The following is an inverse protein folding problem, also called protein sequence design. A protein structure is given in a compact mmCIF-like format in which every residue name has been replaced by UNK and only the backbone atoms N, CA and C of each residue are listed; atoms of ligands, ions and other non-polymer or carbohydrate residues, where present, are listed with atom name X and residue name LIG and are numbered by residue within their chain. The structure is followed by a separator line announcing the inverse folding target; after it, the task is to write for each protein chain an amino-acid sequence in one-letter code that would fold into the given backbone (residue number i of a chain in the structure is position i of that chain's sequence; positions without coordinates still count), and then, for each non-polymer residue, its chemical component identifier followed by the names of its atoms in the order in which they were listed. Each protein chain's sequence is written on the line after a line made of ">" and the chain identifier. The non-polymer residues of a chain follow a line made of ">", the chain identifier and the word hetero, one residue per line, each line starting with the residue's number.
data_IF_075396957630
#
_entry.id   IF_075396957630
#
_cell.length_a   1.000
_cell.length_b   1.000
_cell.length_c   1.000
_cell.angle_alpha   90.00
_cell.angle_beta   90.00
_cell.angle_gamma   90.00
#
_symmetry.space_group_name_H-M   'P 1'
#
loop_
_entity.id
_entity.type
_entity.pdbx_description
1 polymer ?
#
# COMPACT_ATOMS: atom_id res chain seq x y z
N UNK A 1 -3.82 17.46 -22.67
CA UNK A 1 -3.49 18.28 -21.39
C UNK A 1 -4.20 17.61 -20.67
N UNK A 2 -4.04 17.55 -19.26
CA UNK A 2 -4.51 17.26 -17.73
C UNK A 2 -6.05 17.94 -17.67
N UNK A 3 -6.67 17.08 -17.16
CA UNK A 3 -7.97 17.65 -17.14
C UNK A 3 -8.08 18.03 -15.53
N UNK A 4 -9.04 19.48 -15.72
CA UNK A 4 -8.50 20.36 -14.58
C UNK A 4 -10.15 21.00 -14.19
N UNK A 5 -9.94 20.78 -12.79
CA UNK A 5 -11.42 21.19 -11.72
C UNK A 5 -11.29 23.21 -11.82
N UNK A 6 -10.24 23.07 -11.62
CA UNK A 6 -9.60 24.56 -11.64
C UNK A 6 -8.35 25.11 -12.41
N UNK A 7 -8.23 25.85 -13.21
CA UNK A 7 -6.60 25.80 -14.02
C UNK A 7 -6.34 27.41 -14.00
N UNK A 8 -6.21 28.53 -13.50
CA UNK A 8 -5.02 29.56 -13.97
C UNK A 8 -4.07 29.82 -13.91
N UNK A 9 -2.89 30.91 -13.53
CA UNK A 9 -1.86 31.14 -13.17
C UNK A 9 -1.57 31.00 -11.53
N UNK A 10 -2.15 31.46 -10.40
CA UNK A 10 -2.38 31.42 -9.42
C UNK A 10 -3.05 29.66 -8.86
N UNK A 11 -3.64 29.20 -9.31
CA UNK A 11 -4.87 28.22 -9.01
C UNK A 11 -4.44 26.82 -9.95
N UNK A 12 -3.84 25.66 -9.63
CA UNK A 12 -3.96 24.59 -10.46
C UNK A 12 -5.24 23.16 -9.33
N UNK A 13 -5.83 22.94 -9.86
CA UNK A 13 -6.78 21.82 -9.72
C UNK A 13 -6.95 20.88 -10.15
N UNK A 14 -6.42 19.71 -10.20
CA UNK A 14 -6.74 18.87 -11.54
C UNK A 14 -8.19 17.32 -10.78
N UNK A 15 -8.61 17.72 -12.33
CA UNK A 15 -9.44 16.14 -12.16
C UNK A 15 -9.02 14.94 -11.77
N UNK A 16 -9.22 13.85 -10.73
CA UNK A 16 -8.81 13.00 -10.91
C UNK A 16 -9.96 11.83 -10.64
N UNK A 17 -9.51 10.97 -11.34
CA UNK A 17 -10.62 10.03 -12.05
C UNK A 17 -10.82 8.74 -10.49
N UNK A 18 -12.32 8.43 -10.50
CA UNK A 18 -12.86 7.99 -9.51
C UNK A 18 -12.72 6.56 -9.62
N UNK A 19 -12.84 5.66 -8.83
CA UNK A 19 -13.06 3.86 -8.77
C UNK A 19 -11.52 3.20 -9.63
N UNK A 20 -11.97 2.11 -10.15
CA UNK A 20 -11.05 1.65 -10.60
C UNK A 20 -11.44 1.32 -11.78
N UNK A 21 -11.06 1.64 -13.13
CA UNK A 21 -10.97 1.00 -14.42
C UNK A 21 -9.63 0.00 -14.91
N UNK A 22 -10.72 -1.20 -16.31
CA UNK A 22 -9.35 -1.90 -16.12
C UNK A 22 -9.23 -1.91 -17.47
N UNK A 23 -7.90 -2.13 -18.38
CA UNK A 23 -7.64 -2.07 -19.82
C UNK A 23 -8.81 -3.54 -20.39
N UNK A 24 -9.24 -3.32 -21.21
CA UNK A 24 -10.40 -4.22 -21.98
C UNK A 24 -11.87 -4.05 -21.58
N UNK A 25 -11.66 -3.38 -20.51
CA UNK A 25 -13.16 -2.92 -19.95
C UNK A 25 -13.16 -1.85 -19.41
N UNK A 26 -13.15 -0.28 -20.75
CA UNK A 26 -13.14 0.70 -19.95
C UNK A 26 -14.37 1.34 -19.25
N UNK A 27 -15.55 0.60 -20.11
CA UNK A 27 -17.17 0.85 -19.40
C UNK A 27 -16.98 0.52 -18.37
N UNK A 28 -16.58 -0.50 -17.82
CA UNK A 28 -17.31 -0.91 -16.29
C UNK A 28 -16.07 -0.22 -14.94
N UNK A 29 -16.86 0.42 -14.47
CA UNK A 29 -15.77 1.64 -12.77
C UNK A 29 -16.58 0.48 -12.06
N UNK A 30 -15.16 0.12 -11.25
CA UNK A 30 -15.72 -0.62 -10.28
C UNK A 30 -15.21 0.55 -8.82
N UNK A 31 -16.21 0.90 -7.66
CA UNK A 31 -15.90 1.06 -6.63
C UNK A 31 -14.57 1.45 -6.06
N UNK A 32 -13.67 1.86 -5.57
CA UNK A 32 -12.57 0.76 -4.44
C UNK A 32 -13.18 1.37 -3.04
N UNK A 33 -13.20 -0.08 -2.36
CA UNK A 33 -13.35 0.49 -0.80
C UNK A 33 -12.62 1.10 -0.22
N UNK A 34 -12.36 1.38 1.07
CA UNK A 34 -11.22 1.53 2.30
C UNK A 34 -10.25 1.05 1.89
N UNK A 35 -9.15 1.32 2.71
CA UNK A 35 -8.13 0.61 2.43
C UNK A 35 -7.47 0.83 4.15
N UNK A 36 -6.96 -0.38 4.21
CA UNK A 36 -6.48 -0.82 6.02
C UNK A 36 -4.72 -1.22 5.84
N UNK A 37 -3.98 -0.66 6.58
CA UNK A 37 -2.50 -1.21 7.19
C UNK A 37 -1.42 -0.60 6.31
N UNK A 38 -0.46 -1.13 5.99
CA UNK A 38 0.69 -0.29 5.60
C UNK A 38 1.29 -0.77 3.68
N UNK A 39 0.00 -0.12 3.48
CA UNK A 39 -0.05 -0.27 1.64
C UNK A 39 -0.57 0.81 0.76
N UNK A 40 -0.45 1.78 1.91
CA UNK A 40 -1.15 3.23 1.05
C UNK A 40 -0.47 3.46 -0.27
N UNK A 41 0.96 3.37 -0.41
CA UNK A 41 1.97 3.87 -1.82
C UNK A 41 1.39 3.20 -2.64
N UNK A 42 0.95 1.64 -2.60
CA UNK A 42 0.52 0.92 -4.18
C UNK A 42 -1.07 0.98 -4.19
N UNK A 43 -1.77 1.76 -3.10
CA UNK A 43 -3.11 2.34 -3.85
C UNK A 43 -2.94 3.69 -4.04
N UNK A 44 -1.67 4.56 -3.98
CA UNK A 44 -1.11 5.82 -4.35
C UNK A 44 -0.69 5.99 -6.03
N UNK A 45 -0.87 4.87 -6.11
CA UNK A 45 0.00 4.41 -7.48
C UNK A 45 -1.41 4.38 -8.66
N UNK A 46 -2.33 4.19 -8.28
CA UNK A 46 -3.65 3.84 -9.13
C UNK A 46 -4.27 4.83 -10.11
N UNK A 47 -4.15 6.31 -9.96
CA UNK A 47 -4.52 7.00 -10.77
C UNK A 47 -3.84 7.42 -11.59
N UNK A 48 -2.36 7.16 -11.54
CA UNK A 48 -0.96 7.40 -12.63
C UNK A 48 -0.77 6.11 -13.55
N UNK A 49 -1.39 4.75 -13.30
CA UNK A 49 -1.16 3.86 -13.53
C UNK A 49 -2.55 3.16 -14.94
N UNK A 50 -2.32 1.79 -15.66
CA UNK A 50 -3.02 1.40 -16.30
C UNK A 50 -3.71 0.08 -15.17
N UNK A 51 -4.90 -0.44 -14.91
CA UNK A 51 -5.19 -1.57 -14.40
C UNK A 51 -5.03 -2.62 -15.30
N UNK A 52 -5.25 -4.05 -15.21
CA UNK A 52 -5.03 -4.88 -15.86
C UNK A 52 -6.40 -5.94 -14.85
N UNK A 53 -7.31 -6.09 -15.96
CA UNK A 53 -8.37 -6.71 -15.21
C UNK A 53 -8.63 -8.39 -15.13
N UNK A 54 -9.45 -9.02 -14.88
CA UNK A 54 -9.93 -10.33 -15.26
C UNK A 54 -9.70 -10.54 -16.36
N UNK A 55 -9.94 -10.45 -17.58
CA UNK A 55 -10.09 -10.65 -18.79
C UNK A 55 -8.17 -10.33 -19.87
N UNK A 56 -7.41 -9.92 -18.32
CA UNK A 56 -6.24 -10.50 -19.25
C UNK A 56 -5.91 -11.97 -18.62
N UNK A 57 -4.98 -12.26 -19.35
CA UNK A 57 -4.70 -13.53 -18.77
C UNK A 57 -3.97 -13.35 -17.96
N UNK A 58 -3.63 -14.26 -16.54
CA UNK A 58 -2.94 -14.17 -16.07
C UNK A 58 -1.31 -14.09 -15.77
N UNK A 59 -0.77 -14.86 -17.31
CA UNK A 59 0.66 -15.19 -18.01
C UNK A 59 0.97 -13.79 -18.66
N UNK A 60 0.41 -12.73 -19.15
CA UNK A 60 0.24 -11.65 -19.58
C UNK A 60 1.54 -10.50 -18.37
N UNK A 61 2.40 -10.14 -19.17
CA UNK A 61 3.10 -9.26 -18.19
C UNK A 61 2.57 -8.29 -17.45
N UNK A 62 1.60 -7.28 -17.75
CA UNK A 62 1.59 -6.59 -16.93
C UNK A 62 0.08 -7.09 -16.03
N UNK A 63 -0.34 -8.15 -16.31
CA UNK A 63 -1.66 -8.38 -14.96
C UNK A 63 -0.87 -9.47 -14.34
N UNK A 64 0.39 -10.48 -14.36
CA UNK A 64 0.94 -10.52 -13.96
C UNK A 64 1.88 -10.14 -12.74
N UNK A 65 2.07 -8.71 -12.77
CA UNK A 65 2.75 -7.63 -12.18
C UNK A 65 2.30 -7.48 -11.37
N UNK A 66 0.67 -6.98 -11.96
CA UNK A 66 -0.51 -5.95 -10.86
C UNK A 66 -0.83 -7.57 -10.03
N UNK A 67 -1.31 -8.75 -10.51
CA UNK A 67 -1.12 -9.53 -9.57
C UNK A 67 -0.29 -10.17 -8.29
N UNK A 68 1.21 -10.05 -8.58
CA UNK A 68 2.23 -10.12 -7.23
C UNK A 68 2.03 -9.03 -6.75
N UNK A 69 1.69 -7.07 -7.29
CA UNK A 69 2.22 -6.41 -5.80
C UNK A 69 0.24 -6.55 -5.46
N UNK A 70 -0.36 -6.99 -5.87
CA UNK A 70 -1.61 -7.44 -5.31
C UNK A 70 -1.33 -8.06 -3.99
N UNK A 71 -1.01 -9.53 -4.54
CA UNK A 71 -0.21 -10.69 -3.75
C UNK A 71 0.22 -9.94 -2.24
N UNK A 72 1.39 -9.21 -2.52
CA UNK A 72 2.16 -8.31 -1.49
C UNK A 72 0.99 -7.42 -0.94
N UNK A 73 0.66 -6.69 -1.05
CA UNK A 73 -0.35 -6.08 -0.06
C UNK A 73 -1.54 -7.02 0.70
N UNK A 74 -2.06 -7.98 -0.14
CA UNK A 74 -2.92 -8.85 0.31
C UNK A 74 -2.12 -10.02 1.88
N UNK A 75 -1.06 -9.55 1.64
CA UNK A 75 0.59 -10.58 2.53
C UNK A 75 0.70 -9.73 3.99
N UNK A 76 0.75 -8.24 3.38
CA UNK A 76 0.99 -7.39 4.74
C UNK A 76 -0.40 -6.82 5.34
N UNK A 77 -1.07 -7.07 4.75
CA UNK A 77 -2.78 -7.31 5.48
C UNK A 77 -2.79 -8.15 6.53
N UNK A 78 -3.02 -9.04 5.49
CA UNK A 78 -2.70 -10.76 6.59
C UNK A 78 -1.45 -10.46 7.49
N UNK A 79 -0.26 -10.28 7.75
CA UNK A 79 0.80 -10.00 8.62
C UNK A 79 -0.12 -8.92 10.08
N UNK A 80 -0.74 -8.01 9.42
CA UNK A 80 -1.25 -7.16 10.78
C UNK A 80 -2.02 -7.56 11.10
N UNK A 81 -3.05 -8.11 10.59
CA UNK A 81 -4.03 -8.98 11.34
C UNK A 81 -3.71 -10.16 12.08
N UNK A 82 -2.86 -10.97 12.10
CA UNK A 82 -1.98 -12.01 12.89
C UNK A 82 -1.21 -11.28 13.88
N UNK A 83 -0.84 -10.28 14.14
CA UNK A 83 0.34 -9.72 14.98
C UNK A 83 -0.50 -9.38 16.11
N UNK A 84 -1.87 -8.35 15.66
CA UNK A 84 -2.74 -7.72 16.76
C UNK A 84 -3.78 -9.10 17.10
N UNK A 85 -4.17 -10.13 16.66
CA UNK A 85 -4.51 -11.52 16.89
C UNK A 85 -3.58 -12.59 17.58
N UNK A 86 -3.03 -13.45 16.78
CA UNK A 86 -2.45 -14.86 17.01
C UNK A 86 -1.01 -14.54 17.63
N UNK A 87 -0.12 -12.99 17.70
CA UNK A 87 0.87 -13.42 18.24
C UNK A 87 0.83 -13.10 20.08
N UNK A 88 -0.08 -11.78 20.32
CA UNK A 88 -0.62 -11.43 21.29
C UNK A 88 -1.47 -12.81 22.22
N UNK A 89 -2.01 -13.35 21.41
CA UNK A 89 -3.08 -14.47 21.93
C UNK A 89 -2.33 -15.52 22.85
N UNK A 90 -1.24 -16.06 21.77
CA UNK A 90 -0.05 -17.56 22.16
C UNK A 90 0.76 -16.59 23.27
N UNK A 91 1.34 -15.65 23.24
CA UNK A 91 2.04 -15.36 24.66
C UNK A 91 1.23 -15.43 25.88
N UNK A 92 -0.06 -14.80 25.82
CA UNK A 92 -0.96 -15.08 26.54
C UNK A 92 -1.28 -16.41 26.99
N UNK A 93 -1.28 -16.62 25.96
CA UNK A 93 -1.54 -18.39 26.45
C UNK A 93 -1.18 -19.40 26.75
N UNK A 94 0.22 -19.39 26.46
CA UNK A 94 1.77 -20.21 27.32
C UNK A 94 1.64 -19.53 28.32
N UNK A 95 1.92 -18.09 29.04
CA UNK A 95 1.73 -17.59 30.61
C UNK A 95 0.62 -18.18 31.20
N UNK A 96 -0.38 -18.27 30.68
CA UNK A 96 -1.54 -18.89 31.60
C UNK A 96 -1.41 -20.50 31.70
N UNK A 97 -0.90 -20.70 30.83
CA UNK A 97 -0.26 -22.50 30.59
C UNK A 97 0.18 -22.38 31.62
N UNK A 98 1.87 -21.83 32.03
CA UNK A 98 2.94 -22.47 32.27
C UNK A 98 2.88 -21.66 33.74
N UNK A 99 2.29 -20.65 34.32
CA UNK A 99 1.93 -19.80 35.73
C UNK A 99 3.13 -19.21 35.72
N UNK A 100 4.08 -19.29 35.01
CA UNK A 100 5.81 -18.60 35.74
C UNK A 100 5.88 -18.06 33.63
N UNK A 101 7.40 -17.51 33.65
CA UNK A 101 7.81 -16.55 32.51
C UNK A 101 8.08 -18.49 31.30
N UNK A 102 7.57 -17.38 30.38
CA UNK A 102 7.92 -18.30 28.98
C UNK A 102 9.65 -18.71 29.03
N UNK A 103 9.66 -19.93 28.68
CA UNK A 103 11.14 -20.53 28.78
C UNK A 103 11.30 -21.79 27.62
N UNK A 104 12.60 -21.99 26.90
CA UNK A 104 11.69 -22.80 26.07
C UNK A 104 11.80 -24.42 26.38
N UNK A 105 11.54 -24.71 27.45
CA UNK A 105 11.29 -25.86 28.41
C UNK A 105 9.68 -25.90 28.62
N UNK A 106 9.25 -25.16 29.04
CA UNK A 106 8.08 -24.24 28.77
C UNK A 106 6.87 -24.65 28.27
N UNK A 107 8.02 -24.13 26.57
CA UNK A 107 7.55 -24.03 25.21
C UNK A 107 7.18 -25.63 24.77
N UNK A 108 8.09 -26.44 24.73
CA UNK A 108 8.10 -27.32 24.53
C UNK A 108 7.15 -28.91 25.61
N UNK A 109 6.64 -28.37 26.77
CA UNK A 109 5.46 -28.67 27.40
C UNK A 109 4.30 -28.32 26.98
N UNK A 110 4.14 -26.80 26.34
CA UNK A 110 3.03 -26.24 25.80
C UNK A 110 2.70 -26.92 24.65
N UNK A 111 3.91 -27.53 23.41
CA UNK A 111 3.41 -27.83 22.04
C UNK A 111 2.92 -29.28 22.96
N UNK A 112 3.42 -30.29 23.57
CA UNK A 112 2.83 -31.54 24.29
C UNK A 112 1.26 -31.39 24.20
N UNK A 113 0.65 -29.90 25.06
CA UNK A 113 -0.58 -30.06 25.40
C UNK A 113 -1.25 -29.72 24.49
N UNK A 114 -0.57 -28.76 23.17
CA UNK A 114 -0.70 -28.48 22.03
C UNK A 114 -1.13 -29.58 21.09
N UNK A 115 -0.89 -30.53 21.28
CA UNK A 115 -0.89 -32.16 20.50
C UNK A 115 -2.10 -33.06 21.09
N UNK A 116 -2.11 -33.05 22.16
CA UNK A 116 -3.02 -33.54 23.02
C UNK A 116 -4.68 -32.90 22.64
N UNK A 117 -4.43 -31.91 22.63
CA UNK A 117 -5.87 -30.67 22.29
C UNK A 117 -6.15 -30.83 20.56
N UNK A 118 -5.03 -31.00 19.77
CA UNK A 118 -5.31 -31.76 18.63
C UNK A 118 -5.85 -32.73 18.15
N UNK A 119 -5.53 -33.87 19.29
CA UNK A 119 -6.10 -35.61 18.87
C UNK A 119 -7.27 -35.32 19.69
N UNK A 120 -7.20 -34.59 20.62
CA UNK A 120 -9.26 -34.04 21.39
C UNK A 120 -9.91 -33.89 20.48
N UNK A 121 -9.36 -32.78 19.55
CA UNK A 121 -10.43 -31.95 18.47
C UNK A 121 -10.97 -33.05 17.63
N UNK A 122 -9.67 -33.92 16.77
CA UNK A 122 -10.06 -34.64 15.99
C UNK A 122 -11.13 -35.66 16.03
N UNK A 123 -11.24 -36.14 17.32
CA UNK A 123 -12.25 -36.94 17.91
C UNK A 123 -13.54 -36.25 17.99
N UNK A 124 -13.97 -35.05 18.00
CA UNK A 124 -15.15 -33.77 17.96
C UNK A 124 -16.09 -34.49 16.66
N UNK A 125 -17.29 -34.17 16.99
CA UNK A 125 -18.54 -34.52 16.04
C UNK A 125 -18.81 -33.19 15.18
N UNK A 126 -18.13 -32.12 15.61
CA UNK A 126 -18.67 -30.80 15.21
C UNK A 126 -17.81 -30.38 14.07
N UNK A 127 -17.91 -29.25 13.68
CA UNK A 127 -17.02 -28.35 12.64
C UNK A 127 -15.96 -27.70 13.76
N UNK A 128 -14.42 -28.13 13.82
CA UNK A 128 -13.23 -27.72 14.32
C UNK A 128 -12.57 -26.99 13.61
N UNK A 129 -12.60 -27.12 12.15
CA UNK A 129 -11.53 -26.64 11.26
C UNK A 129 -10.59 -25.32 11.24
N UNK A 130 -11.73 -24.35 12.31
CA UNK A 130 -10.77 -22.79 12.89
C UNK A 130 -9.85 -23.33 13.98
N UNK A 131 -10.54 -23.82 14.96
CA UNK A 131 -9.67 -24.31 16.02
C UNK A 131 -8.15 -25.37 16.19
N UNK A 132 -8.50 -26.18 15.18
CA UNK A 132 -7.69 -27.18 14.32
C UNK A 132 -6.61 -26.41 14.07
N UNK A 133 -7.15 -24.97 12.58
CA UNK A 133 -6.16 -24.19 12.01
C UNK A 133 -5.32 -23.52 12.73
N UNK A 134 -5.63 -22.69 13.95
CA UNK A 134 -4.93 -22.20 15.01
C UNK A 134 -3.92 -23.09 15.81
N UNK A 135 -4.51 -24.01 16.43
CA UNK A 135 -3.51 -25.09 16.82
C UNK A 135 -2.27 -25.06 16.01
N UNK A 136 -2.24 -25.62 14.85
CA UNK A 136 -0.96 -26.03 13.79
C UNK A 136 -0.54 -24.91 14.02
N UNK A 137 -0.98 -23.44 13.78
CA UNK A 137 -0.28 -22.16 13.84
C UNK A 137 0.29 -22.33 14.82
N UNK A 138 0.07 -22.27 16.20
CA UNK A 138 0.64 -22.21 17.39
C UNK A 138 1.55 -23.15 17.50
N UNK A 139 1.83 -24.55 17.12
CA UNK A 139 2.61 -25.24 16.81
C UNK A 139 3.64 -24.82 16.30
N UNK A 140 3.14 -24.34 14.70
CA UNK A 140 4.65 -23.95 14.30
C UNK A 140 5.35 -22.73 14.87
N UNK A 141 4.41 -21.81 15.37
CA UNK A 141 5.40 -20.76 16.02
C UNK A 141 6.10 -20.86 16.92
N UNK A 142 5.98 -22.13 17.91
CA UNK A 142 6.36 -22.48 19.10
C UNK A 142 7.62 -23.29 18.37
N UNK A 143 7.59 -24.07 17.17
CA UNK A 143 8.59 -24.55 16.65
C UNK A 143 9.81 -24.06 15.85
N UNK A 144 9.13 -22.69 15.41
CA UNK A 144 9.95 -22.14 15.34
C UNK A 144 11.10 -20.82 15.60
N UNK A 145 10.00 -20.67 17.23
CA UNK A 145 11.09 -20.17 18.06
C UNK A 145 11.99 -21.14 18.83
N UNK A 146 11.85 -22.10 19.15
CA UNK A 146 12.61 -23.68 19.19
C UNK A 146 14.10 -23.82 18.19
N UNK A 147 13.39 -23.48 17.32
CA UNK A 147 14.32 -23.57 16.08
C UNK A 147 15.67 -22.54 16.10
N UNK A 148 14.91 -21.16 16.74
CA UNK A 148 16.31 -20.17 16.52
C UNK A 148 16.15 -19.55 17.98
N UNK A 149 16.24 -19.96 19.24
CA UNK A 149 16.28 -19.45 20.03
C UNK A 149 17.41 -19.04 20.59
N UNK A 150 18.46 -19.43 20.20
CA UNK A 150 19.98 -18.58 20.41
C UNK A 150 20.05 -17.14 19.53
N UNK A 151 19.24 -16.97 18.83
CA UNK A 151 19.35 -15.35 18.39
C UNK A 151 18.08 -14.58 19.08
N UNK A 152 16.88 -14.98 19.53
CA UNK A 152 16.04 -14.20 19.88
C UNK A 152 16.04 -13.72 21.54
N UNK A 153 17.18 -14.56 22.01
CA UNK A 153 16.88 -14.59 23.76
C UNK A 153 15.38 -14.99 24.80
N UNK A 154 14.69 -14.87 24.02
CA UNK A 154 13.54 -15.11 24.73
C UNK A 154 11.88 -14.77 23.92
N UNK A 155 10.75 -15.73 24.00
CA UNK A 155 9.77 -15.92 23.06
C UNK A 155 9.14 -14.74 22.98
N UNK A 156 9.27 -13.35 23.76
CA UNK A 156 8.49 -12.30 23.79
C UNK A 156 9.25 -11.56 22.46
N UNK A 157 10.40 -11.25 22.64
CA UNK A 157 11.13 -10.76 22.06
C UNK A 157 11.11 -11.42 20.14
N UNK A 158 11.48 -13.19 20.48
CA UNK A 158 10.78 -13.99 19.01
C UNK A 158 9.70 -12.69 18.51
N UNK A 159 8.85 -13.03 19.13
CA UNK A 159 7.04 -12.47 18.99
C UNK A 159 7.44 -11.19 18.28
N UNK A 160 8.20 -10.22 19.07
CA UNK A 160 8.19 -8.97 18.54
C UNK A 160 9.12 -8.67 16.89
N UNK A 161 10.19 -9.79 17.03
CA UNK A 161 10.74 -9.87 15.88
C UNK A 161 9.91 -10.35 14.54
N UNK A 162 9.34 -11.45 14.87
CA UNK A 162 8.50 -12.17 13.94
C UNK A 162 7.60 -11.54 12.61
N UNK A 163 6.72 -10.36 13.51
CA UNK A 163 6.00 -9.54 12.48
C UNK A 163 7.15 -8.93 10.97
N UNK A 164 8.06 -8.51 11.37
CA UNK A 164 9.35 -7.92 10.80
C UNK A 164 10.11 -8.65 9.82
N UNK A 165 10.04 -9.90 10.22
CA UNK A 165 10.81 -11.30 9.49
C UNK A 165 9.63 -11.66 8.45
N UNK A 166 8.90 -11.73 8.93
CA UNK A 166 7.50 -12.03 7.87
C UNK A 166 7.46 -10.76 6.72
N UNK A 167 7.30 -9.75 7.06
CA UNK A 167 7.25 -8.66 6.12
C UNK A 167 8.69 -8.60 5.29
N UNK A 168 9.80 -9.11 5.48
CA UNK A 168 10.85 -9.03 4.34
C UNK A 168 11.06 -9.93 3.98
N UNK A 169 10.08 -11.47 4.39
CA UNK A 169 10.44 -12.72 3.68
C UNK A 169 9.03 -12.39 2.67
N UNK A 170 8.18 -11.88 2.95
CA UNK A 170 6.92 -11.27 1.63
C UNK A 170 7.83 -10.55 0.71
N UNK A 171 8.67 -9.49 0.93
CA UNK A 171 9.15 -8.53 -0.11
C UNK A 171 10.31 -9.35 -1.18
N UNK A 172 11.00 -10.10 -0.03
CA UNK A 172 11.88 -10.86 -0.45
C UNK A 172 11.47 -12.04 -1.78
N UNK A 173 10.53 -12.97 -1.20
CA UNK A 173 9.45 -13.39 -2.27
C UNK A 173 8.70 -12.83 -3.26
N UNK A 174 8.15 -11.60 -3.18
CA UNK A 174 7.73 -11.07 -4.10
C UNK A 174 8.60 -10.24 -5.55
N UNK A 175 10.08 -10.08 -5.00
CA UNK A 175 10.92 -9.81 -5.61
C UNK A 175 11.68 -10.35 -6.21
N UNK A 176 11.50 -11.93 -5.66
CA UNK A 176 12.01 -13.26 -6.48
C UNK A 176 10.83 -13.24 -7.90
N UNK A 177 9.71 -13.40 -7.20
CA UNK A 177 8.77 -13.50 -8.47
C UNK A 177 8.84 -12.18 -9.78
N UNK A 178 9.23 -10.94 -9.15
CA UNK A 178 9.50 -10.01 -10.42
C UNK A 178 10.46 -10.34 -11.00
N UNK A 179 11.55 -10.80 -10.69
CA UNK A 179 13.15 -11.05 -11.60
C UNK A 179 12.71 -11.38 -12.78
N UNK A 180 11.78 -12.44 -13.26
CA UNK A 180 11.54 -12.82 -14.84
C UNK A 180 11.78 -11.51 -15.95
N UNK A 181 11.16 -10.44 -15.10
CA UNK A 181 10.72 -9.45 -15.87
C UNK A 181 11.34 -8.22 -15.00
N UNK A 182 11.85 -7.95 -14.58
CA UNK A 182 12.64 -6.52 -13.86
C UNK A 182 14.42 -7.42 -14.56
N UNK A 183 14.72 -8.23 -14.55
CA UNK A 183 15.44 -8.81 -14.84
C UNK A 183 17.23 -8.75 -13.40
N UNK A 184 16.33 -8.12 -12.30
CA UNK A 184 17.08 -8.14 -10.84
C UNK A 184 16.94 -9.45 -10.15
N UNK A 185 17.62 -9.56 -9.27
CA UNK A 185 17.61 -10.57 -8.07
C UNK A 185 17.26 -9.80 -7.09
N UNK A 186 16.58 -10.67 -5.76
CA UNK A 186 15.89 -10.05 -4.99
C UNK A 186 16.93 -9.29 -4.08
N UNK A 187 18.29 -9.68 -3.84
CA UNK A 187 19.38 -8.79 -3.06
C UNK A 187 19.82 -7.65 -3.82
N UNK A 188 19.11 -7.92 -5.33
CA UNK A 188 20.22 -6.98 -6.13
C UNK A 188 19.57 -5.58 -6.22
N UNK A 189 17.41 -5.82 -5.49
CA UNK A 189 16.95 -4.83 -5.60
C UNK A 189 17.25 -3.89 -4.62
N UNK A 190 17.07 -5.10 -3.54
CA UNK A 190 17.36 -4.45 -1.72
C UNK A 190 18.50 -3.24 -2.32
N UNK A 191 20.03 -3.62 -2.37
CA UNK A 191 21.35 -2.98 -2.77
C UNK A 191 21.24 -1.91 -3.47
N UNK A 192 20.58 -1.76 -4.33
CA UNK A 192 20.04 -0.78 -5.39
C UNK A 192 19.22 0.35 -4.39
N UNK A 193 18.33 -0.32 -3.89
CA UNK A 193 17.49 0.74 -2.83
C UNK A 193 18.38 1.41 -1.65
N UNK A 194 19.26 0.50 -1.12
CA UNK A 194 20.20 0.53 0.10
C UNK A 194 21.21 2.14 -0.21
N UNK A 195 21.48 1.26 -1.57
CA UNK A 195 22.92 2.39 -2.14
C UNK A 195 22.19 3.60 -2.69
N UNK A 196 20.88 3.63 -3.19
CA UNK A 196 20.48 4.83 -3.67
C UNK A 196 20.13 6.08 -2.59
N UNK A 197 19.38 5.32 -1.28
CA UNK A 197 19.19 6.03 0.10
C UNK A 197 20.15 6.47 0.76
N UNK A 198 21.56 5.59 0.44
CA UNK A 198 22.79 6.14 0.97
C UNK A 198 22.95 7.25 0.43
N UNK A 199 22.67 6.93 -0.81
CA UNK A 199 23.25 8.74 -1.91
C UNK A 199 22.37 9.72 -1.60
N UNK A 200 21.05 9.48 -1.19
CA UNK A 200 19.90 10.51 -1.12
C UNK A 200 20.59 11.42 0.42
N UNK A 201 20.87 11.03 1.45
CA UNK A 201 21.26 11.49 2.68
C UNK A 201 23.29 12.07 2.25
N UNK A 202 23.18 12.71 1.20
CA UNK A 202 25.14 13.10 1.33
C UNK A 202 25.55 14.03 2.44
N UNK A 203 26.11 14.11 3.20
CA UNK A 203 26.67 14.21 4.17
C UNK A 203 25.77 15.01 5.90
N UNK A 204 24.80 14.11 6.09
CA UNK A 204 24.22 14.12 7.18
C UNK A 204 25.45 13.83 8.03
N UNK A 205 25.01 14.25 9.21
CA UNK A 205 26.31 14.42 10.98
C UNK A 205 26.32 13.21 11.17
N UNK A 206 25.89 12.33 11.16
CA UNK A 206 25.09 11.50 12.25
C UNK A 206 25.58 9.87 11.91
N UNK A 207 26.32 9.73 10.52
CA UNK A 207 26.46 8.19 10.17
C UNK A 207 25.39 7.36 10.00
N UNK A 208 24.48 7.99 9.36
CA UNK A 208 23.35 7.38 8.88
C UNK A 208 23.96 5.87 8.02
N UNK A 209 24.68 6.32 7.03
CA UNK A 209 25.35 4.89 6.60
C UNK A 209 25.97 3.62 7.10
N UNK A 210 26.77 4.12 8.52
CA UNK A 210 26.78 3.36 9.57
C UNK A 210 25.83 2.63 10.35
N UNK A 211 25.05 3.60 10.95
CA UNK A 211 23.59 3.47 11.23
C UNK A 211 23.32 2.12 10.34
N UNK A 212 22.89 2.38 9.47
CA UNK A 212 22.15 1.14 8.48
C UNK A 212 22.90 0.08 8.33
N UNK A 213 24.43 0.09 8.12
CA UNK A 213 25.42 -1.48 7.96
C UNK A 213 24.87 -2.09 9.52
N UNK A 214 24.87 -1.29 10.44
CA UNK A 214 25.05 -2.19 11.89
C UNK A 214 23.84 -2.54 12.06
N UNK A 215 22.58 -2.12 11.34
CA UNK A 215 21.13 -2.09 11.89
C UNK A 215 20.71 -3.60 10.84
N UNK A 216 21.66 -4.37 9.62
CA UNK A 216 21.65 -4.74 8.35
C UNK A 216 20.62 -6.07 8.71
N UNK A 217 21.05 -7.02 10.23
CA UNK A 217 20.94 -8.00 10.41
C UNK A 217 19.64 -8.15 11.51
N UNK A 218 19.47 -6.81 12.10
CA UNK A 218 17.96 -6.18 12.55
C UNK A 218 16.79 -5.85 11.46
N UNK A 219 15.55 -7.50 11.63
CA UNK A 219 14.68 -6.91 11.33
C UNK A 219 13.82 -5.88 11.12
N UNK A 220 13.44 -5.31 12.21
CA UNK A 220 12.60 -4.18 12.64
C UNK A 220 12.77 -2.74 11.99
N UNK A 221 14.56 -2.82 11.48
CA UNK A 221 15.07 -1.51 11.04
C UNK A 221 14.98 -1.92 9.52
N UNK A 222 14.83 -3.38 9.36
CA UNK A 222 14.98 -3.44 7.85
C UNK A 222 13.89 -3.46 6.94
N UNK A 223 12.77 -4.08 7.91
CA UNK A 223 11.36 -4.63 6.70
C UNK A 223 10.96 -2.68 6.45
N UNK A 224 10.77 -1.92 7.27
CA UNK A 224 10.78 -0.97 6.53
C UNK A 224 11.41 -0.37 5.27
N UNK A 225 12.99 -0.61 5.04
CA UNK A 225 13.97 -0.61 3.49
C UNK A 225 13.25 -1.58 2.43
N UNK A 226 12.89 -2.94 3.20
CA UNK A 226 12.50 -4.08 2.08
C UNK A 226 11.03 -3.43 1.27
N UNK A 227 10.39 -2.60 1.77
CA UNK A 227 8.73 -2.64 1.71
C UNK A 227 9.40 -1.02 0.87
N UNK A 228 9.82 0.16 1.00
CA UNK A 228 10.47 0.91 0.32
C UNK A 228 10.95 0.67 -1.13
N UNK A 229 11.91 -0.19 -1.12
CA UNK A 229 12.29 -1.14 -2.12
C UNK A 229 11.24 -1.83 -3.07
N UNK A 230 10.25 -2.56 -2.31
CA UNK A 230 9.00 -2.80 -3.51
C UNK A 230 7.91 -1.95 -4.02
N UNK A 231 7.78 -0.95 -3.73
CA UNK A 231 7.12 0.02 -3.72
C UNK A 231 8.11 1.54 -4.72
N UNK A 232 9.40 1.12 -4.81
CA UNK A 232 9.91 1.80 -5.79
C UNK A 232 10.30 1.06 -6.78
N UNK A 233 10.33 -0.56 -6.67
CA UNK A 233 10.38 -1.52 -7.89
C UNK A 233 8.57 -1.95 -8.27
N UNK A 234 7.41 -1.31 -7.70
CA UNK A 234 6.31 -1.27 -8.30
C UNK A 234 5.97 0.29 -9.19
N UNK A 235 6.42 1.29 -8.54
CA UNK A 235 6.85 3.03 -9.59
C UNK A 235 7.27 2.23 -10.86
N UNK A 236 8.49 1.69 -11.13
CA UNK A 236 9.38 1.37 -12.07
C UNK A 236 8.22 0.23 -12.65
N UNK A 237 7.78 -0.69 -12.37
CA UNK A 237 7.05 -1.64 -13.27
C UNK A 237 5.85 -1.17 -13.59
N UNK A 238 5.50 0.36 -13.49
CA UNK A 238 4.21 0.84 -13.76
C UNK A 238 4.93 1.94 -14.48
N UNK A 239 5.76 2.13 -14.89
CA UNK A 239 6.60 3.27 -15.43
C UNK A 239 5.94 4.71 -14.90
N UNK A 240 6.14 4.83 -13.50
CA UNK A 240 6.20 5.64 -13.10
C UNK A 240 7.94 6.40 -12.94
N UNK A 241 8.07 7.82 -12.58
CA UNK A 241 9.23 7.85 -12.51
C UNK A 241 9.74 8.86 -11.52
N UNK A 242 10.41 9.31 -10.89
CA UNK A 242 10.50 10.34 -9.57
C UNK A 242 10.38 11.79 -10.44
N UNK A 243 9.75 12.88 -9.26
CA UNK A 243 8.92 13.64 -9.77
C UNK A 243 10.60 14.80 -10.12
N UNK A 244 10.84 15.76 -10.69
CA UNK A 244 11.38 16.87 -10.80
C UNK A 244 10.93 18.31 -9.84
N UNK A 245 9.85 18.31 -9.51
CA UNK A 245 9.88 19.27 -8.44
C UNK A 245 10.72 18.39 -6.82
N UNK A 246 10.64 19.47 -6.44
CA UNK A 246 11.43 19.14 -5.17
C UNK A 246 11.18 20.41 -4.11
N UNK A 247 11.32 19.80 -2.76
CA UNK A 247 10.25 20.80 -1.90
C UNK A 247 11.26 22.46 -1.77
N UNK A 248 12.95 22.22 -1.90
CA UNK A 248 13.30 23.64 -1.65
C UNK A 248 12.74 24.59 -3.67
N UNK A 249 12.05 24.29 -3.90
CA UNK A 249 11.18 24.95 -5.22
C UNK A 249 10.17 25.93 -4.87
N UNK A 250 10.04 26.92 -5.36
CA UNK A 250 8.90 27.42 -4.99
C UNK A 250 7.38 26.66 -5.59
N UNK A 251 6.61 27.04 -5.06
CA UNK A 251 4.96 26.73 -5.61
C UNK A 251 4.78 26.54 -6.81
N UNK A 252 4.94 27.40 -7.32
CA UNK A 252 5.18 27.67 -8.82
C UNK A 252 5.87 26.62 -9.63
N UNK A 253 6.68 25.96 -9.34
CA UNK A 253 7.13 25.07 -9.85
C UNK A 253 6.38 23.66 -9.48
N UNK A 254 5.79 23.55 -8.80
CA UNK A 254 4.90 22.37 -8.13
C UNK A 254 3.65 22.50 -8.83
N UNK A 255 2.89 24.17 -9.14
CA UNK A 255 2.19 24.17 -10.27
C UNK A 255 2.20 23.86 -11.36
N UNK A 256 3.44 23.85 -11.78
CA UNK A 256 3.92 23.89 -13.45
C UNK A 256 4.00 21.93 -13.76
N UNK A 257 5.11 21.76 -12.35
CA UNK A 257 4.71 20.17 -12.56
C UNK A 257 3.50 19.27 -12.77
N UNK A 258 2.46 19.91 -11.96
CA UNK A 258 1.00 19.05 -12.15
C UNK A 258 0.10 19.38 -13.15
N UNK A 259 0.76 20.50 -13.93
CA UNK A 259 -0.15 20.92 -15.40
C UNK A 259 0.63 19.97 -16.54
N UNK A 260 2.13 19.36 -16.31
CA UNK A 260 2.27 18.77 -17.20
C UNK A 260 2.47 17.35 -17.59
N UNK A 261 2.75 16.77 -15.87
CA UNK A 261 2.66 15.36 -15.21
C UNK A 261 1.88 14.45 -14.59
N UNK A 262 0.95 15.32 -13.83
CA UNK A 262 -0.62 15.22 -13.41
C UNK A 262 -0.41 15.16 -11.79
N UNK A 263 -1.52 14.51 -11.24
CA UNK A 263 -0.89 13.88 -9.99
C UNK A 263 0.89 14.03 -9.82
N UNK A 264 1.29 14.09 -8.28
CA UNK A 264 2.22 13.89 -7.32
C UNK A 264 1.88 13.00 -6.27
N UNK A 265 2.73 11.38 -6.34
CA UNK A 265 2.79 11.02 -5.15
C UNK A 265 3.57 11.05 -4.19
N UNK A 266 3.53 11.48 -2.89
CA UNK A 266 4.43 11.91 -1.61
C UNK A 266 4.29 11.15 -0.89
N UNK A 267 5.04 11.07 0.34
CA UNK A 267 5.18 10.70 1.59
C UNK A 267 5.42 11.70 2.79
N UNK A 268 4.84 11.67 4.05
CA UNK A 268 4.69 12.36 4.78
C UNK A 268 4.68 11.65 6.15
N UNK A 269 5.49 12.84 7.13
CA UNK A 269 5.36 12.33 8.68
C UNK A 269 5.33 13.41 9.42
N UNK A 270 4.43 13.67 10.54
CA UNK A 270 3.32 12.61 10.71
C UNK A 270 2.20 12.74 9.90
N UNK A 271 1.82 11.47 8.95
CA UNK A 271 0.18 11.61 8.35
C UNK A 271 -0.69 12.74 8.93
N UNK A 272 -0.68 13.22 7.72
CA UNK A 272 -1.76 14.22 7.89
C UNK A 272 -3.07 13.48 7.41
N UNK A 273 -3.40 13.05 8.66
CA UNK A 273 -4.40 12.16 8.91
C UNK A 273 -5.79 13.03 8.95
N UNK A 274 -6.43 13.51 7.87
CA UNK A 274 -7.89 13.87 7.95
C UNK A 274 -8.66 13.92 7.84
N UNK A 275 -8.80 13.42 9.86
CA UNK A 275 -10.43 13.17 10.23
C UNK A 275 -11.35 14.47 10.00
N UNK A 276 -12.54 13.81 9.51
CA UNK A 276 -13.87 14.80 8.81
C UNK A 276 -13.97 15.80 9.70
N UNK A 277 -14.04 15.11 11.37
CA UNK A 277 -14.39 16.25 12.57
C UNK A 277 -13.73 17.08 12.94
N UNK A 278 -12.51 17.21 12.85
CA UNK A 278 -11.31 18.00 13.02
C UNK A 278 -11.04 19.41 11.86
N UNK A 279 -11.88 18.69 10.51
CA UNK A 279 -11.97 19.65 9.44
C UNK A 279 -13.15 20.81 9.19
N UNK A 280 -13.39 21.57 8.45
CA UNK A 280 -14.58 22.21 7.94
C UNK A 280 -14.17 22.32 6.61
N UNK A 281 -15.38 22.57 5.58
CA UNK A 281 -15.37 22.52 4.21
C UNK A 281 -15.41 23.91 3.95
N UNK A 282 -14.50 23.84 3.14
CA UNK A 282 -14.01 25.64 2.39
C UNK A 282 -15.09 25.29 1.23
N UNK A 283 -15.51 24.54 0.39
CA UNK A 283 -16.26 24.18 -0.74
C UNK A 283 -16.45 23.29 -1.10
N UNK A 284 -17.59 23.42 -1.17
CA UNK A 284 -18.97 22.21 -1.56
C UNK A 284 -19.55 22.11 -2.90
N UNK A 285 -19.37 21.62 -4.08
CA UNK A 285 -19.58 20.88 -5.27
C UNK A 285 -20.44 19.68 -5.01
N UNK A 286 -20.92 19.59 -6.42
CA UNK A 286 -21.71 18.27 -6.71
C UNK A 286 -20.07 17.14 -7.08
N UNK A 287 -18.88 17.75 -7.65
CA UNK A 287 -17.89 16.87 -7.93
C UNK A 287 -16.94 17.01 -6.50
N UNK A 288 -16.79 18.05 -5.83
CA UNK A 288 -15.79 17.90 -4.73
C UNK A 288 -16.08 18.70 -3.28
N UNK A 289 -15.60 18.33 -2.34
CA UNK A 289 -15.82 18.90 -1.32
C UNK A 289 -14.15 19.48 -0.49
N UNK A 290 -13.89 20.65 -0.42
CA UNK A 290 -12.23 20.88 -0.06
C UNK A 290 -12.78 21.00 1.50
N UNK A 291 -12.03 19.96 2.55
CA UNK A 291 -11.80 20.43 3.82
C UNK A 291 -10.27 21.07 4.56
N UNK A 292 -10.46 21.55 5.17
CA UNK A 292 -9.56 22.02 6.30
C UNK A 292 -9.48 22.22 7.72
N UNK A 293 -8.21 22.50 7.64
CA UNK A 293 -8.29 22.21 9.29
C UNK A 293 -8.77 23.37 10.27
N UNK A 294 -9.49 22.53 11.14
CA UNK A 294 -10.10 24.01 12.18
C UNK A 294 -8.60 24.39 13.46
N UNK A 295 -8.97 26.01 13.35
CA UNK A 295 -7.83 26.66 14.02
C UNK A 295 -7.61 26.10 15.04
N UNK A 296 -8.56 25.64 16.12
CA UNK A 296 -8.22 25.15 17.85
C UNK A 296 -8.46 24.37 17.60
N UNK A 297 -8.17 23.09 16.83
CA UNK A 297 -7.82 21.48 16.82
C UNK A 297 -6.02 21.12 17.09
N UNK A 298 -5.59 21.28 18.19
CA UNK A 298 -4.34 20.42 18.34
C UNK A 298 -4.68 19.16 18.70
N UNK A 299 -4.82 18.45 17.21
CA UNK A 299 -4.89 17.13 17.08
C UNK A 299 -3.83 16.29 17.90
N UNK A 300 -3.96 15.51 18.67
CA UNK A 300 -2.71 14.61 18.79
C UNK A 300 -1.90 14.10 17.08
N UNK A 301 -1.00 14.36 16.87
CA UNK A 301 0.05 13.57 15.91
C UNK A 301 0.25 12.18 15.69
N UNK A 302 -0.72 11.77 14.63
CA UNK A 302 -0.48 10.55 14.89
C UNK A 302 0.64 9.82 14.12
N UNK A 303 1.31 9.11 14.92
CA UNK A 303 2.59 8.78 14.85
C UNK A 303 2.46 7.56 13.38
N UNK A 304 3.87 7.91 12.35
CA UNK A 304 3.77 7.28 11.13
C UNK A 304 3.87 7.63 10.04
N UNK A 305 4.10 7.39 8.76
CA UNK A 305 4.04 7.41 7.60
C UNK A 305 3.22 7.46 6.91
N UNK A 306 2.49 8.30 5.90
CA UNK A 306 1.30 7.74 4.82
C UNK A 306 1.45 8.64 3.63
N UNK A 307 1.45 8.06 2.18
CA UNK A 307 1.86 8.40 1.08
C UNK A 307 0.12 9.21 0.33
N UNK A 308 0.27 9.83 -0.06
CA UNK A 308 -0.88 11.38 -0.76
C UNK A 308 -0.81 11.46 -1.50
N UNK A 309 -1.70 12.20 -2.35
CA UNK A 309 -1.55 12.43 -4.10
C UNK A 309 -1.87 13.80 -3.67
N UNK A 310 -0.87 14.81 -4.24
CA UNK A 310 -1.17 16.22 -4.38
C UNK A 310 -1.97 16.22 -5.55
N UNK A 311 -2.94 16.96 -5.90
CA UNK A 311 -3.64 17.06 -7.11
C UNK A 311 -3.81 18.47 -7.42
N UNK A 312 -3.55 19.54 -6.38
CA UNK A 312 -3.32 20.97 -6.70
C UNK A 312 -2.68 22.12 -6.03
N UNK A 313 -2.42 22.96 -6.39
CA UNK A 313 -1.75 23.68 -5.64
C UNK A 313 -2.36 25.43 -5.83
N UNK A 314 -2.55 25.92 -4.68
CA UNK A 314 -3.17 27.90 -4.89
C UNK A 314 -2.15 28.62 -4.51
N UNK A 315 -1.72 29.52 -4.94
CA UNK A 315 -1.53 30.65 -4.31
C UNK A 315 -2.22 31.44 -4.22
N UNK A 316 -2.20 32.37 -3.55
CA UNK A 316 -3.61 33.22 -2.96
C UNK A 316 -2.75 34.74 -1.68
N UNK A 317 -3.95 35.53 -1.40
CA UNK A 317 -3.48 36.62 -0.42
C UNK A 317 -3.22 35.87 1.05
N UNK A 318 -4.07 35.26 1.20
CA UNK A 318 -3.83 34.14 2.22
C UNK A 318 -2.65 33.38 2.42
N UNK A 319 -2.06 33.13 1.55
CA UNK A 319 -0.78 32.08 1.63
C UNK A 319 -0.53 30.84 0.60
N UNK A 320 0.07 30.36 0.77
CA UNK A 320 0.36 29.08 -0.27
C UNK A 320 -0.11 27.97 0.16
N UNK A 321 -0.82 26.97 -0.47
CA UNK A 321 -1.71 25.98 -0.21
C UNK A 321 -1.37 25.05 -1.23
N UNK A 322 -1.56 23.26 -0.48
CA UNK A 322 -1.19 22.58 -1.41
C UNK A 322 -2.86 21.70 -1.25
N UNK A 323 -3.55 20.56 -2.39
CA UNK A 323 -4.46 19.79 -2.32
C UNK A 323 -4.44 18.57 -2.32
N UNK A 324 -5.13 18.11 -1.10
CA UNK A 324 -4.06 16.58 -1.26
C UNK A 324 -5.75 15.59 -1.30
N UNK A 325 -5.32 14.22 -1.81
CA UNK A 325 -6.29 12.75 -1.60
C UNK A 325 -5.88 11.67 -1.29
N UNK A 326 -6.04 11.72 -0.05
CA UNK A 326 -5.55 10.34 0.88
C UNK A 326 -6.06 8.90 -0.07
N UNK A 327 -5.45 7.89 -0.53
CA UNK A 327 -5.59 6.49 -1.41
C UNK A 327 -6.36 6.16 -0.45
N UNK A 328 -6.33 5.92 0.71
CA UNK A 328 -7.30 5.28 1.73
C UNK A 328 -8.42 5.16 2.22
N UNK A 329 -9.00 6.44 1.86
CA UNK A 329 -10.43 6.50 1.83
C UNK A 329 -11.06 5.89 0.44
N UNK A 330 -12.33 5.73 1.01
CA UNK A 330 -13.36 5.18 -0.15
C UNK A 330 -13.50 5.97 -1.55
N UNK A 331 -13.35 5.81 -2.33
CA UNK A 331 -13.30 6.46 -3.88
C UNK A 331 -14.85 5.93 -4.06
N UNK A 332 -16.24 6.70 -3.86
CA UNK A 332 -16.96 6.10 -4.27
C UNK A 332 -17.61 6.61 -5.71
N UNK A 333 -18.26 6.08 -6.97
CA UNK A 333 -18.39 6.04 -8.22
C UNK A 333 -19.13 7.70 -8.26
N UNK A 334 -20.09 7.94 -7.00
CA UNK A 334 -20.87 9.22 -7.18
C UNK A 334 -20.83 10.24 -5.67
N UNK A 335 -20.87 11.25 -5.99
CA UNK A 335 -21.48 11.96 -4.75
C UNK A 335 -19.45 12.78 -4.75
N UNK A 336 -19.77 13.97 -3.74
CA UNK A 336 -18.55 14.99 -4.01
C UNK A 336 -17.39 13.94 -3.07
N UNK A 337 -16.04 14.07 -3.89
CA UNK A 337 -14.86 13.53 -3.30
C UNK A 337 -14.17 14.63 -2.50
N UNK A 338 -13.72 14.24 -1.24
CA UNK A 338 -13.27 14.55 -0.49
C UNK A 338 -11.55 14.88 -0.51
N UNK A 339 -11.37 16.80 -0.62
CA UNK A 339 -9.98 16.97 -1.18
C UNK A 339 -9.69 17.96 0.06
N UNK A 340 -8.52 17.59 0.11
CA UNK A 340 -7.71 18.34 1.75
C UNK A 340 -7.07 19.21 1.03
N UNK A 341 -7.28 20.64 2.17
CA UNK A 341 -5.82 21.75 1.30
C UNK A 341 -5.17 21.98 2.58
N UNK A 342 -4.14 22.02 3.12
CA UNK A 342 -2.98 22.30 4.07
C UNK A 342 -2.40 23.53 3.44
N UNK A 343 -1.49 24.17 4.16
CA UNK A 343 -0.59 24.99 3.64
C UNK A 343 0.68 24.57 2.87
N UNK A 344 1.20 24.89 2.00
CA UNK A 344 2.64 24.59 1.53
C UNK A 344 3.50 24.35 2.66
N UNK A 345 3.52 25.25 3.58
CA UNK A 345 4.72 25.55 4.23
C UNK A 345 4.96 24.18 5.49
N UNK A 346 3.26 23.69 6.08
CA UNK A 346 3.12 22.12 6.41
C UNK A 346 3.28 21.15 5.78
N UNK A 347 2.77 21.27 4.51
CA UNK A 347 3.69 19.76 3.63
C UNK A 347 4.81 19.72 3.66
N UNK A 348 5.48 21.18 3.39
CA UNK A 348 7.44 20.81 3.52
C UNK A 348 7.80 20.11 4.72
N UNK A 349 7.55 21.45 5.79
CA UNK A 349 7.50 20.73 7.45
C UNK A 349 7.44 18.70 7.80
N UNK A 350 6.68 18.13 7.01
CA UNK A 350 6.40 16.85 6.91
C UNK A 350 6.40 16.17 5.87
N UNK A 351 7.24 16.75 4.40
CA UNK A 351 7.44 15.68 3.68
C UNK A 351 9.06 15.02 3.32
N UNK A 352 8.51 13.47 3.06
CA UNK A 352 9.96 12.56 3.29
C UNK A 352 10.03 12.66 1.95
N UNK A 353 10.92 11.86 1.09
CA UNK A 353 11.95 11.84 -0.21
C UNK A 353 10.97 10.33 -0.49
N UNK A 354 11.38 10.00 -1.75
CA UNK A 354 10.62 8.53 -2.45
C UNK A 354 11.65 7.46 -1.11
N UNK A 355 12.63 7.69 -0.67
CA UNK A 355 14.20 6.73 -0.13
C UNK A 355 13.77 6.97 1.41
N UNK A 356 12.24 7.63 2.29
CA UNK A 356 12.06 8.04 3.36
C UNK A 356 12.60 8.99 4.38
N UNK A 357 13.99 9.61 3.71
CA UNK A 357 14.21 10.71 4.30
C UNK A 357 13.56 12.19 4.40
N UNK A 358 13.87 12.70 5.45
CA UNK A 358 12.78 14.22 5.68
C UNK A 358 13.99 15.64 5.80
N UNK A 359 13.53 16.39 5.12
CA UNK A 359 14.42 17.45 5.25
C UNK A 359 14.87 18.12 6.62
N UNK A 360 13.94 17.81 7.67
CA UNK A 360 14.46 18.23 8.84
C UNK A 360 15.88 17.78 9.34
N UNK A 361 16.03 16.24 8.76
CA UNK A 361 17.04 16.19 9.10
C UNK A 361 18.99 16.85 8.64
N UNK A 362 18.52 17.62 7.54
CA UNK A 362 19.70 18.83 6.83
C UNK A 362 19.34 18.89 5.29
N UNK A 363 17.88 20.22 4.96
CA UNK A 363 17.07 20.46 3.92
C UNK A 363 18.43 20.54 2.85
N UNK A 364 19.25 20.97 3.04
CA UNK A 364 20.34 21.39 1.71
C UNK A 364 20.90 19.98 1.03
N UNK A 365 21.07 18.89 1.98
CA UNK A 365 22.06 17.73 1.84
C UNK A 365 21.09 16.39 1.36
N UNK A 366 19.54 16.33 1.32
CA UNK A 366 18.56 15.41 0.82
C UNK A 366 18.83 15.72 -0.53
N UNK A 367 19.53 14.45 -1.02
CA UNK A 367 19.00 14.47 -2.61
C UNK A 367 18.03 13.16 -2.94
N UNK A 368 17.88 13.42 -4.96
CA UNK A 368 16.72 12.94 -5.04
C UNK A 368 15.28 13.00 -5.18
N UNK A 369 14.27 12.30 -5.74
CA UNK A 369 12.71 13.01 -6.13
C UNK A 369 12.13 12.83 -4.53
N UNK A 370 11.69 13.80 -4.07
CA UNK A 370 10.32 14.14 -3.82
C UNK A 370 9.05 13.32 -4.02
N UNK A 371 8.73 12.97 -5.06
CA UNK A 371 7.07 12.45 -5.45
C UNK A 371 7.64 11.27 -6.63
N UNK A 372 6.19 10.37 -6.66
CA UNK A 372 6.43 9.86 -7.76
C UNK A 372 5.56 10.45 -8.93
N UNK A 373 5.40 10.98 -10.60
CA UNK A 373 4.86 11.19 -11.11
C UNK A 373 4.87 10.43 -12.24
N UNK A 374 3.49 10.53 -12.93
CA UNK A 374 3.61 9.90 -14.35
C UNK A 374 4.50 10.93 -15.23
N UNK A 375 5.52 10.05 -16.87
CA UNK A 375 5.75 10.52 -17.25
C UNK A 375 4.60 11.96 -18.30
N UNK A 376 5.38 12.74 -18.31
CA UNK A 376 5.27 13.78 -19.47
C UNK A 376 3.84 13.54 -20.40
N UNK A 377 2.61 13.80 -20.13
CA UNK A 377 1.21 13.49 -20.82
C UNK A 377 0.71 12.02 -20.88
N UNK A 378 1.37 10.99 -19.83
CA UNK A 378 0.92 9.90 -19.60
C UNK A 378 -0.19 9.93 -18.48
N UNK A 379 -0.60 11.00 -17.91
CA UNK A 379 -1.42 11.03 -17.12
C UNK A 379 -2.59 10.97 -17.77
N UNK A 380 -2.71 11.96 -18.81
CA UNK A 380 -3.61 12.36 -20.12
C UNK A 380 -4.20 11.15 -20.77
N UNK A 381 -3.48 10.70 -21.36
CA UNK A 381 -3.74 8.98 -21.74
C UNK A 381 -4.56 8.29 -20.99
N UNK A 382 -3.91 7.78 -20.20
CA UNK A 382 -4.64 7.20 -18.60
C UNK A 382 -6.01 8.16 -18.51
N UNK A 383 -5.95 9.00 -18.23
CA UNK A 383 -7.09 10.05 -18.13
C UNK A 383 -8.52 9.85 -18.90
N UNK A 384 -8.09 9.71 -20.47
CA UNK A 384 -9.03 9.70 -21.56
C UNK A 384 -9.19 8.63 -21.79
N UNK A 385 -8.15 7.25 -21.26
CA UNK A 385 -8.97 5.45 -21.39
C UNK A 385 -9.64 5.76 -20.50
N UNK A 386 -9.70 5.92 -19.34
CA UNK A 386 -10.63 6.18 -18.19
C UNK A 386 -11.58 6.54 -17.81
N UNK A 387 -11.70 7.82 -18.90
CA UNK A 387 -13.27 8.29 -19.33
C UNK A 387 -13.86 7.62 -20.56
N UNK A 388 -13.59 7.32 -21.42
CA UNK A 388 -13.69 6.62 -22.51
C UNK A 388 -13.99 7.48 -23.81
N UNK A 389 -13.25 8.49 -23.46
CA UNK A 389 -13.10 9.50 -24.54
C UNK A 389 -12.08 9.44 -25.25
N UNK A 390 -11.19 8.22 -25.74
CA UNK A 390 -10.35 7.61 -26.80
C UNK A 390 -11.00 6.17 -27.49
N UNK A 391 -11.77 5.92 -27.11
CA UNK A 391 -12.32 4.36 -27.35
C UNK A 391 -12.32 4.42 -28.86
N UNK A 392 -12.08 5.05 -29.62
CA UNK A 392 -12.08 4.68 -31.13
C UNK A 392 -10.27 4.63 -31.86
N UNK A 393 -9.42 4.70 -30.61
CA UNK A 393 -8.40 4.80 -30.68
C UNK A 393 -7.39 3.25 -30.15
N UNK A 394 -8.32 2.78 -29.47
CA UNK A 394 -7.33 1.76 -28.80
C UNK A 394 -7.77 0.20 -29.45
N UNK A 395 -6.58 -0.39 -29.88
CA UNK A 395 -6.51 -1.75 -30.98
C UNK A 395 -7.58 -2.16 -30.21
N UNK A 396 -8.69 -2.61 -31.33
CA UNK A 396 -9.74 -3.75 -30.08
C UNK A 396 -8.80 -5.20 -31.00
N UNK A 397 -8.95 -6.03 -29.26
CA UNK A 397 -8.10 -7.26 -29.72
C UNK A 397 -9.36 -8.20 -30.54
N UNK A 398 -8.57 -8.49 -31.89
CA UNK A 398 -8.74 -8.65 -32.65
C UNK A 398 -9.18 -10.35 -32.22
N UNK A 399 -9.07 -11.04 -31.46
CA UNK A 399 -9.63 -12.35 -30.59
C UNK A 399 -10.66 -12.24 -30.03
N UNK A 400 -11.19 -11.13 -29.75
CA UNK A 400 -13.10 -11.13 -29.16
C UNK A 400 -13.61 -11.20 -30.38
N UNK A 401 -13.54 -11.24 -31.76
CA UNK A 401 -14.48 -11.99 -32.73
C UNK A 401 -14.89 -13.24 -32.56
N UNK A 402 -14.78 -13.91 -31.77
CA UNK A 402 -15.64 -14.66 -31.28
C UNK A 402 -16.98 -14.81 -30.65
N UNK A 403 -17.97 -14.34 -31.90
CA UNK A 403 -19.40 -14.44 -31.53
C UNK A 403 -19.78 -15.39 -30.64
N UNK A 404 -20.20 -14.39 -29.68
CA UNK A 404 -21.03 -15.00 -28.47
C UNK A 404 -23.07 -14.76 -28.96
N UNK A 405 -22.88 -15.55 -29.88
CA UNK A 405 -24.08 -15.35 -30.03
C UNK A 405 -25.28 -15.79 -29.20
N UNK A 406 -25.64 -14.79 -28.96
CA UNK A 406 -26.97 -14.47 -28.00
C UNK A 406 -27.90 -15.43 -28.45
N UNK A 407 -27.70 -16.66 -28.66
CA UNK A 407 -29.27 -17.86 -28.98
C UNK A 407 -29.29 -18.18 -27.30
N UNK A 408 -30.91 -17.64 -27.03
CA UNK A 408 -31.79 -18.53 -26.90
C UNK A 408 -31.34 -19.67 -25.83
N UNK A 409 -31.59 -19.45 -24.28
CA UNK A 409 -31.30 -20.38 -23.42
C UNK A 409 -32.75 -21.52 -23.37
N UNK A 410 -32.71 -22.96 -23.57
CA UNK A 410 -33.88 -23.26 -23.33
C UNK A 410 -33.87 -24.16 -22.29
N UNK A 411 -34.82 -23.68 -21.63
CA UNK A 411 -35.22 -24.46 -20.27
C UNK A 411 -34.98 -25.96 -20.87
N UNK A 412 -34.40 -26.55 -19.50
CA UNK A 412 -34.45 -28.27 -19.02
C UNK A 412 -34.41 -28.31 -17.56
N UNK A 413 -35.37 -28.22 -16.76
CA UNK A 413 -35.87 -29.71 -16.69
C UNK A 413 -35.53 -30.02 -15.28
N UNK A 414 -36.54 -30.43 -14.49
CA UNK A 414 -36.67 -30.96 -13.05
C UNK A 414 -36.13 -32.13 -12.68
N UNK A 415 -35.57 -33.15 -11.50
CA UNK A 415 -35.36 -34.09 -11.44
C UNK A 415 -33.82 -34.44 -11.09
N UNK A 416 -33.14 -34.70 -10.07
CA UNK A 416 -33.94 -35.99 -9.04
C UNK A 416 -33.20 -35.29 -6.99
N UNK A 417 -34.13 -35.27 -6.62
CA UNK A 417 -33.83 -35.09 -5.36
C UNK A 417 -34.03 -37.01 -4.51
N UNK A 418 -33.06 -37.54 -3.61
CA UNK A 418 -32.72 -37.94 -2.65
C UNK A 418 -32.47 -37.99 -1.91
N UNK A 419 -33.49 -38.03 -0.69
CA UNK A 419 -33.28 -37.82 0.52
C UNK A 419 -32.92 -39.30 0.98
N UNK A 420 -31.76 -39.47 1.95
CA UNK A 420 -31.54 -40.90 2.77
C UNK A 420 -32.25 -40.68 3.72
N UNK A 421 -33.78 -41.45 4.63
CA UNK A 421 -34.10 -41.57 6.04
C UNK A 421 -33.52 -42.89 6.36
N UNK A 422 -32.81 -42.52 7.90
CA UNK A 422 -32.55 -43.22 8.30
C UNK A 422 -33.74 -44.30 9.17
N UNK A 423 -33.88 -45.14 9.40
CA UNK A 423 -34.37 -45.99 10.45
C UNK A 423 -33.21 -46.86 11.31
#
# INVERSE_FOLDING_TARGET
>A
MPHFLKNNPNFVLLDVQRGKRYVGDPLVRLPQAAQKGNSCALYAFNPLRFRFGKKYQANSKERYIELIFSDYRRGINEIDANVTGIYKLISEEISEFLQEPITAEGIKKYLVELENNLKTIKRLSTNTSELESQIVKYQQLCNDFLSHKEEYGDFDEFILQQEYVNWINLAQKTMKRLSPFTHLQADEVLENHINTTLKSVVNSKDGYSELLNLTRDNPQFMAPIYHQAIVNLAASCYELEGSNWEPTMPLEALMETLRQCGPQIIYTEPCVLFNKTSCQIETATEAYQIYSKKEDDSEEATNGCHSLLIIGAEMSDKGSFVYLIDPNLPDPLTGPRPIYKISYDELLSKILNIYGVSLNEDAEKVTGPFAFQAPKGHFDKLYDFVTGTSLDTYPKNENDETDIDHKRCPSLSQETTKRIKLE
#
